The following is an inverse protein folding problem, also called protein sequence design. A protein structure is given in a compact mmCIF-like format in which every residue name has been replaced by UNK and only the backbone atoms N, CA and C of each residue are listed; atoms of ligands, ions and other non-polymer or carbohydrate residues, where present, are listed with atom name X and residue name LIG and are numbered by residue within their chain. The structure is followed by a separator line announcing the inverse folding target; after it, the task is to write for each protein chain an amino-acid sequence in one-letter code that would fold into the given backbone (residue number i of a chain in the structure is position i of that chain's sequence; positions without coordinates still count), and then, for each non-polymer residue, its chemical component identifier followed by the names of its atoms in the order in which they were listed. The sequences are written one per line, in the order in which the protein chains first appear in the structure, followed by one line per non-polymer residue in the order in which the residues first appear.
data_IF_583554138211
#
_entry.id   IF_583554138211
#
_cell.length_a   1.000
_cell.length_b   1.000
_cell.length_c   1.000
_cell.angle_alpha   90.00
_cell.angle_beta   90.00
_cell.angle_gamma   90.00
#
_symmetry.space_group_name_H-M   'P 1'
#
loop_
_entity.id
_entity.type
_entity.pdbx_description
1 polymer ?
#
# COMPACT_ATOMS: atom_id res chain seq x y z
N UNK A 1 -2.63 39.38 81.46
CA UNK A 1 -3.45 39.27 80.17
C UNK A 1 -2.48 39.35 78.93
N UNK A 2 -1.99 39.04 78.21
CA UNK A 2 -1.72 39.90 76.96
C UNK A 2 -1.92 38.14 75.64
N UNK A 3 -2.82 38.64 74.93
CA UNK A 3 -3.20 37.86 73.93
C UNK A 3 -1.99 37.75 73.32
N UNK A 4 -1.65 35.80 72.92
CA UNK A 4 -0.77 35.68 71.91
C UNK A 4 -1.24 35.42 70.30
N UNK A 5 -0.74 35.75 69.00
CA UNK A 5 -1.15 36.29 68.17
C UNK A 5 -0.50 35.27 67.18
N UNK A 6 -1.37 33.99 66.92
CA UNK A 6 -0.82 32.92 65.98
C UNK A 6 -0.99 33.22 64.49
N UNK A 7 -0.15 34.01 63.67
CA UNK A 7 -0.22 33.88 62.62
C UNK A 7 -0.32 32.52 61.64
N UNK A 8 -1.38 32.53 61.20
CA UNK A 8 -1.29 31.39 59.90
C UNK A 8 -0.89 31.74 58.97
N UNK A 9 -0.15 31.57 58.19
CA UNK A 9 0.63 31.05 56.81
C UNK A 9 -0.32 29.92 56.35
N UNK A 10 -0.91 30.41 55.41
CA UNK A 10 -1.68 29.27 54.43
C UNK A 10 -0.62 28.95 52.84
N UNK A 11 0.12 28.16 53.24
CA UNK A 11 0.57 27.18 52.08
C UNK A 11 0.00 26.58 50.75
N UNK A 12 -0.38 27.95 49.36
CA UNK A 12 -0.94 27.53 48.43
C UNK A 12 -0.19 26.31 48.08
N UNK A 13 -0.57 25.17 48.24
CA UNK A 13 -0.53 23.79 46.98
C UNK A 13 -0.32 23.79 45.52
N UNK A 14 0.27 24.01 45.05
CA UNK A 14 -0.05 23.96 43.22
C UNK A 14 0.32 22.92 43.07
N UNK A 15 -0.95 22.40 42.48
CA UNK A 15 -1.48 21.00 42.00
C UNK A 15 -0.52 20.70 40.49
N UNK A 16 0.81 20.23 40.91
CA UNK A 16 0.88 19.79 39.67
C UNK A 16 0.45 18.65 38.90
N UNK A 17 -0.40 18.92 37.66
CA UNK A 17 -1.01 18.53 37.22
C UNK A 17 -0.16 17.36 36.34
N UNK A 18 0.27 16.33 36.37
CA UNK A 18 0.92 15.71 35.53
C UNK A 18 0.16 14.89 34.91
N UNK A 19 0.25 15.62 33.31
CA UNK A 19 0.17 14.63 31.87
C UNK A 19 0.04 13.41 32.06
N UNK A 20 -0.91 12.58 32.02
CA UNK A 20 -0.35 10.58 32.22
C UNK A 20 -0.22 11.00 30.76
N UNK A 21 0.97 10.82 30.06
CA UNK A 21 1.65 10.38 28.77
C UNK A 21 0.79 8.74 28.54
N UNK A 22 -0.22 8.56 27.60
CA UNK A 22 -1.02 7.60 26.99
C UNK A 22 0.26 5.79 27.57
N UNK A 23 -0.39 5.35 28.37
CA UNK A 23 -0.18 3.91 28.62
C UNK A 23 0.13 3.71 27.13
N UNK A 24 1.43 2.88 25.99
CA UNK A 24 1.16 2.20 25.11
C UNK A 24 0.85 0.32 25.11
N UNK A 25 -0.16 0.13 25.26
CA UNK A 25 -0.51 -1.18 25.57
C UNK A 25 0.35 -2.15 24.93
N UNK A 26 1.30 -2.78 25.60
CA UNK A 26 1.97 -3.79 25.35
C UNK A 26 1.85 -5.10 24.67
N UNK A 27 1.24 -4.59 23.53
CA UNK A 27 0.89 -5.73 22.51
C UNK A 27 2.10 -6.78 22.77
N UNK A 28 1.84 -8.14 22.60
CA UNK A 28 2.64 -9.36 22.41
C UNK A 28 2.97 -9.51 20.61
N UNK A 29 3.99 -8.85 20.72
CA UNK A 29 4.53 -9.26 19.71
C UNK A 29 4.53 -10.42 18.34
N UNK A 30 4.74 -11.75 19.65
CA UNK A 30 4.36 -12.89 18.95
C UNK A 30 3.47 -13.26 18.36
N UNK A 31 1.87 -12.38 18.77
CA UNK A 31 0.62 -12.69 18.03
C UNK A 31 -0.12 -11.70 17.02
N UNK A 32 -0.26 -11.91 15.70
CA UNK A 32 -0.23 -11.03 14.52
C UNK A 32 -1.76 -10.20 15.24
N UNK A 33 -1.94 -8.84 15.45
CA UNK A 33 -3.09 -7.97 15.65
C UNK A 33 -4.33 -8.72 14.54
N UNK A 34 -5.15 -8.84 14.78
CA UNK A 34 -7.11 -9.16 14.02
C UNK A 34 -7.70 -8.06 14.16
N UNK A 35 -8.19 -7.58 13.01
CA UNK A 35 -9.04 -6.31 12.97
C UNK A 35 -10.18 -7.21 12.12
N UNK A 36 -11.93 -6.58 12.87
CA UNK A 36 -12.94 -6.89 12.09
C UNK A 36 -13.23 -5.30 11.52
N UNK A 37 -13.34 -5.22 10.22
CA UNK A 37 -14.03 -4.68 9.45
C UNK A 37 -15.35 -4.88 9.13
N UNK A 38 -16.39 -4.40 10.16
CA UNK A 38 -17.87 -4.22 9.96
C UNK A 38 -18.27 -3.36 8.74
N UNK A 39 -19.54 -3.92 7.39
CA UNK A 39 -20.18 -3.13 6.46
C UNK A 39 -21.18 -3.47 6.69
N UNK A 40 -22.00 -2.41 5.55
CA UNK A 40 -22.84 -2.32 5.13
C UNK A 40 -23.31 -4.15 4.14
N UNK A 41 -22.16 -4.51 3.61
CA UNK A 41 -22.05 -6.01 3.33
C UNK A 41 -22.25 -7.14 3.56
N UNK A 42 -21.46 -7.11 5.27
CA UNK A 42 -20.96 -8.21 5.96
C UNK A 42 -20.04 -7.63 6.06
N UNK A 43 -19.81 -8.83 7.82
CA UNK A 43 -18.17 -8.51 8.51
C UNK A 43 -17.00 -9.02 7.75
N UNK A 44 -16.05 -8.38 7.50
CA UNK A 44 -14.70 -9.05 6.63
C UNK A 44 -13.63 -8.77 8.15
N UNK A 45 -12.71 -9.93 8.48
CA UNK A 45 -11.57 -10.21 9.35
C UNK A 45 -10.23 -10.16 8.79
N UNK A 46 -9.29 -9.15 9.20
CA UNK A 46 -8.07 -8.88 8.31
C UNK A 46 -7.46 -9.29 9.61
N UNK A 47 -5.94 -10.15 9.38
CA UNK A 47 -5.08 -10.10 10.32
C UNK A 47 -3.78 -9.08 9.77
N UNK A 48 -2.86 -8.28 10.66
CA UNK A 48 -1.72 -7.82 10.28
C UNK A 48 -0.84 -8.04 10.65
N UNK A 49 0.60 -7.67 9.61
CA UNK A 49 1.97 -8.66 9.29
C UNK A 49 2.32 -7.75 10.48
N UNK A 50 3.50 -8.10 11.29
CA UNK A 50 4.42 -7.76 11.90
C UNK A 50 5.58 -6.84 11.51
N UNK A 51 5.99 -7.40 9.97
CA UNK A 51 6.94 -7.12 9.57
C UNK A 51 6.97 -5.81 8.70
N UNK A 52 5.32 -5.40 8.77
CA UNK A 52 5.00 -3.98 8.30
C UNK A 52 4.53 -3.20 9.49
N UNK A 53 5.38 -2.78 10.01
CA UNK A 53 5.08 -1.76 11.85
C UNK A 53 4.55 -0.60 11.29
N UNK A 54 5.17 0.06 11.02
CA UNK A 54 4.67 1.65 10.28
C UNK A 54 3.28 1.66 10.02
N UNK A 55 2.72 0.28 8.91
CA UNK A 55 1.37 0.47 8.44
C UNK A 55 0.66 -0.40 9.49
N UNK A 56 0.87 -1.27 10.22
CA UNK A 56 0.04 -2.30 11.48
C UNK A 56 -0.32 -1.26 12.50
N UNK A 57 0.77 -0.46 13.05
CA UNK A 57 0.48 0.63 13.83
C UNK A 57 -0.39 1.83 13.85
N UNK A 58 -0.27 2.03 12.59
CA UNK A 58 -0.97 3.13 11.99
C UNK A 58 -2.38 2.81 11.71
N UNK A 59 -2.81 1.57 11.26
CA UNK A 59 -3.68 1.01 11.02
C UNK A 59 -4.34 0.81 12.09
N UNK A 60 -4.05 0.21 13.36
CA UNK A 60 -4.77 0.21 14.86
C UNK A 60 -4.89 1.40 14.88
N UNK A 61 -4.14 2.30 15.04
CA UNK A 61 -4.33 3.98 15.65
C UNK A 61 -5.98 4.35 14.75
N UNK A 62 -5.26 4.32 13.14
CA UNK A 62 -6.51 5.28 12.70
C UNK A 62 -8.19 3.98 12.97
N UNK A 63 -8.36 3.08 13.31
CA UNK A 63 -9.03 2.04 13.88
C UNK A 63 -9.80 2.64 15.18
N UNK A 64 -9.33 2.66 16.53
CA UNK A 64 -9.35 3.02 17.44
C UNK A 64 -9.74 4.34 17.41
N UNK A 65 -9.06 5.65 16.40
CA UNK A 65 -9.60 6.91 16.49
C UNK A 65 -10.88 7.15 15.55
N UNK A 66 -11.59 6.15 14.82
CA UNK A 66 -12.70 5.79 14.39
C UNK A 66 -12.52 6.68 12.60
N UNK A 67 -11.42 6.99 12.05
CA UNK A 67 -11.31 7.24 11.44
C UNK A 67 -11.56 6.87 9.88
N UNK A 68 -12.49 5.53 10.05
CA UNK A 68 -12.53 4.69 8.89
C UNK A 68 -14.21 4.85 9.31
N UNK A 69 -14.60 5.06 10.33
CA UNK A 69 -15.88 4.77 10.54
C UNK A 69 -16.78 5.99 9.82
N UNK A 70 -18.03 5.09 8.47
CA UNK A 70 -18.87 5.96 7.93
C UNK A 70 -17.73 6.02 6.28
N UNK A 71 -16.73 5.72 6.20
CA UNK A 71 -16.20 5.42 4.96
C UNK A 71 -16.70 5.09 3.95
N UNK A 72 -16.50 5.01 2.85
CA UNK A 72 -16.49 4.17 1.60
C UNK A 72 -15.88 2.97 1.30
N UNK A 73 -16.19 2.02 0.70
CA UNK A 73 -15.35 1.49 -0.42
C UNK A 73 -15.86 2.34 -1.89
N UNK A 74 -14.69 3.43 -1.74
CA UNK A 74 -15.26 4.47 -3.03
C UNK A 74 -14.76 4.12 -4.31
N UNK A 75 -14.09 2.88 -4.77
CA UNK A 75 -13.19 2.41 -5.90
C UNK A 75 -13.28 0.89 -5.75
N UNK A 76 -14.00 0.25 -6.67
CA UNK A 76 -14.18 -1.20 -6.98
C UNK A 76 -13.72 -1.22 -8.03
N UNK A 77 -13.11 -2.16 -8.66
CA UNK A 77 -12.69 -2.83 -9.75
C UNK A 77 -12.70 -4.45 -9.67
N UNK A 78 -13.02 -4.71 -10.77
CA UNK A 78 -14.11 -6.66 -10.85
C UNK A 78 -12.32 -6.83 -10.80
N UNK A 79 -11.73 -8.27 -10.24
CA UNK A 79 -10.53 -8.78 -11.08
C UNK A 79 -9.55 -8.51 -10.32
N UNK A 80 -9.91 -7.05 -9.81
CA UNK A 80 -8.47 -6.23 -9.39
C UNK A 80 -8.30 -5.65 -8.04
N UNK A 81 -9.57 -4.86 -7.13
CA UNK A 81 -9.56 -4.92 -5.92
C UNK A 81 -10.57 -4.06 -5.57
N UNK A 82 -11.07 -3.47 -4.40
CA UNK A 82 -12.25 -2.72 -3.51
C UNK A 82 -11.08 -1.87 -2.81
N UNK A 83 -11.12 -1.06 -2.72
CA UNK A 83 -10.54 0.55 -2.24
C UNK A 83 -11.37 1.16 -1.28
N UNK A 84 -10.73 1.52 -0.19
CA UNK A 84 -11.56 2.45 1.02
C UNK A 84 -10.64 3.19 1.75
N UNK A 85 -10.88 3.55 3.04
CA UNK A 85 -10.03 4.69 3.74
C UNK A 85 -9.79 6.25 3.34
N UNK A 86 -10.57 6.48 2.70
CA UNK A 86 -10.43 7.99 2.21
C UNK A 86 -11.77 8.46 3.15
N UNK A 87 -11.33 9.72 3.58
CA UNK A 87 -12.26 10.00 4.95
C UNK A 87 -13.32 11.22 4.29
N UNK A 88 -12.59 11.57 2.92
CA UNK A 88 -13.76 12.44 2.57
C UNK A 88 -15.02 11.77 1.70
N UNK A 89 -15.39 10.48 1.42
CA UNK A 89 -15.73 9.59 1.07
C UNK A 89 -17.04 9.30 2.20
N UNK A 90 -17.30 10.14 3.35
CA UNK A 90 -18.27 9.58 4.52
C UNK A 90 -19.62 9.97 4.01
N UNK A 91 -19.40 11.56 3.54
CA UNK A 91 -21.06 11.89 3.34
C UNK A 91 -20.97 12.64 2.03
N UNK A 92 -20.08 11.96 0.88
CA UNK A 92 -19.66 12.09 -0.29
C UNK A 92 -21.07 11.82 -1.20
N UNK A 93 -21.42 13.09 -1.93
CA UNK A 93 -22.52 13.31 -2.56
C UNK A 93 -22.56 11.96 -4.04
N UNK A 94 -23.50 11.58 -4.31
CA UNK A 94 -23.31 10.52 -5.54
C UNK A 94 -22.57 11.37 -6.85
N UNK A 95 -21.60 10.62 -7.37
CA UNK A 95 -20.94 11.11 -8.44
C UNK A 95 -19.75 11.65 -7.72
N UNK A 96 -19.33 12.28 -6.60
CA UNK A 96 -18.66 13.12 -6.35
C UNK A 96 -16.90 12.19 -6.52
N UNK A 97 -16.03 12.48 -7.37
CA UNK A 97 -14.80 12.75 -7.57
C UNK A 97 -13.74 11.71 -6.52
N UNK A 98 -13.82 10.13 -5.90
CA UNK A 98 -12.98 10.24 -4.81
C UNK A 98 -11.57 9.36 -4.56
N UNK A 99 -11.01 9.38 -3.67
CA UNK A 99 -9.46 8.48 -3.77
C UNK A 99 -8.31 9.87 -3.61
N UNK A 100 -9.00 11.16 -3.23
CA UNK A 100 -8.06 12.22 -2.81
C UNK A 100 -7.78 12.27 -1.03
N UNK A 101 -8.72 12.05 -0.48
CA UNK A 101 -8.92 12.10 0.84
C UNK A 101 -7.39 11.94 1.47
N UNK A 102 -7.33 12.15 2.76
CA UNK A 102 -5.67 12.01 3.37
C UNK A 102 -6.69 12.21 5.14
N UNK A 103 -5.09 11.84 5.69
CA UNK A 103 -5.13 12.14 7.25
C UNK A 103 -3.85 13.38 7.46
N UNK A 104 -3.54 13.93 6.59
CA UNK A 104 -1.98 14.44 6.66
C UNK A 104 -0.95 14.44 6.26
N UNK A 105 -0.88 13.14 6.46
CA UNK A 105 0.84 12.80 6.07
C UNK A 105 0.28 11.31 5.31
N UNK A 106 1.94 10.67 4.94
CA UNK A 106 2.26 9.48 3.93
C UNK A 106 3.32 8.52 5.02
N UNK A 107 2.97 7.09 4.97
CA UNK A 107 3.81 6.32 5.74
C UNK A 107 4.69 5.96 4.78
N UNK A 108 6.24 5.69 4.98
CA UNK A 108 7.22 5.15 4.55
C UNK A 108 6.96 3.87 3.81
N UNK A 109 7.70 3.78 2.66
CA UNK A 109 7.28 1.68 2.03
C UNK A 109 8.20 0.93 3.20
N UNK A 110 7.21 0.27 3.18
CA UNK A 110 7.87 -1.43 3.98
C UNK A 110 7.07 -2.27 3.35
N UNK A 111 8.10 -2.79 2.10
CA UNK A 111 7.93 -3.47 1.02
C UNK A 111 8.67 -4.58 1.70
N UNK A 112 8.06 -5.68 1.97
CA UNK A 112 8.75 -7.04 2.76
C UNK A 112 8.77 -8.37 1.28
N UNK A 113 9.31 -7.82 -0.15
CA UNK A 113 9.26 -8.34 -0.89
C UNK A 113 10.10 -9.57 -0.80
N UNK A 114 9.89 -11.34 -1.36
CA UNK A 114 8.82 -11.47 -1.97
C UNK A 114 7.88 -12.39 -0.98
N UNK A 115 8.22 -12.16 0.74
CA UNK A 115 7.37 -13.02 1.32
C UNK A 115 6.03 -12.48 1.59
N UNK A 116 5.75 -10.94 1.31
CA UNK A 116 4.10 -10.53 0.85
C UNK A 116 4.03 -10.16 -0.11
N UNK A 117 3.05 -10.27 -0.84
CA UNK A 117 2.88 -10.40 -2.51
C UNK A 117 1.44 -9.95 -2.84
N UNK A 118 0.59 -9.40 -3.71
CA UNK A 118 -0.21 -9.60 -3.75
C UNK A 118 -0.95 -10.64 -4.06
N UNK A 119 -1.32 -11.28 -3.33
CA UNK A 119 -2.27 -12.42 -3.64
C UNK A 119 -4.32 -12.55 -3.22
N UNK A 120 -4.90 -13.07 -3.70
CA UNK A 120 -6.03 -12.66 -3.85
C UNK A 120 -6.83 -12.74 -1.83
N UNK A 121 -7.23 -11.40 -1.10
CA UNK A 121 -7.24 -11.08 -0.19
C UNK A 121 -6.26 -10.45 0.49
N UNK A 122 -4.68 -9.92 -0.09
CA UNK A 122 -3.93 -9.65 0.83
C UNK A 122 -4.24 -8.35 0.79
N UNK A 123 -4.12 -7.29 2.40
CA UNK A 123 -4.71 -5.82 2.82
C UNK A 123 -3.40 -4.86 2.52
N UNK A 124 -3.58 -3.78 1.66
CA UNK A 124 -2.20 -3.39 1.13
C UNK A 124 -2.58 -1.69 0.83
N UNK A 125 -1.52 -1.24 0.94
CA UNK A 125 -1.71 0.50 1.04
C UNK A 125 -1.53 1.25 -0.08
N UNK A 126 -2.97 1.88 -0.31
CA UNK A 126 -2.56 2.77 -1.26
C UNK A 126 -1.45 3.98 -1.75
N UNK A 127 -1.43 4.25 -3.00
CA UNK A 127 -0.10 5.47 -2.80
C UNK A 127 -0.26 5.92 -3.98
N UNK A 128 -0.02 7.48 -4.23
CA UNK A 128 0.02 8.01 -6.06
C UNK A 128 1.58 7.67 -6.20
N UNK A 129 0.81 7.72 -7.86
CA UNK A 129 2.09 7.40 -9.21
C UNK A 129 3.68 7.62 -8.60
N UNK A 130 4.63 7.44 -9.47
CA UNK A 130 5.72 7.47 -9.34
C UNK A 130 6.20 8.45 -9.33
N UNK A 131 5.79 9.18 -10.64
CA UNK A 131 5.60 10.67 -11.30
C UNK A 131 5.33 11.56 -10.21
N UNK A 132 4.64 11.25 -9.27
CA UNK A 132 4.08 12.41 -8.43
C UNK A 132 4.71 11.89 -7.01
N UNK A 133 4.72 10.18 -6.69
CA UNK A 133 5.62 9.54 -5.40
C UNK A 133 6.47 8.86 -5.80
N UNK A 134 7.97 9.62 -5.98
CA UNK A 134 8.98 8.66 -6.51
C UNK A 134 9.63 7.62 -5.48
N UNK A 135 9.44 8.50 -4.36
CA UNK A 135 9.99 7.30 -3.11
C UNK A 135 8.42 6.44 -2.46
N UNK A 136 7.71 6.47 -3.14
CA UNK A 136 6.64 4.90 -3.40
C UNK A 136 5.84 5.30 -1.61
N UNK A 137 5.37 5.91 -1.01
CA UNK A 137 5.01 6.45 0.56
C UNK A 137 4.05 5.99 0.09
N UNK A 138 3.31 5.68 1.49
CA UNK A 138 1.82 5.20 1.51
C UNK A 138 1.04 6.01 1.81
N UNK A 139 -0.31 6.04 1.01
CA UNK A 139 -1.23 6.83 1.58
C UNK A 139 -0.96 6.85 3.12
N UNK A 140 -1.76 7.32 4.30
CA UNK A 140 -1.67 7.54 5.60
C UNK A 140 -2.84 6.93 6.27
N UNK A 141 -3.40 6.67 5.34
CA UNK A 141 -5.35 5.78 5.56
C UNK A 141 -6.10 5.14 4.50
N UNK A 142 -5.41 5.72 3.76
CA UNK A 142 -6.27 4.42 2.35
C UNK A 142 -5.75 3.20 2.15
N UNK A 143 -6.38 2.40 1.99
CA UNK A 143 -6.36 0.65 1.31
C UNK A 143 -6.79 0.23 1.14
N UNK A 144 -6.36 -1.28 0.01
CA UNK A 144 -7.29 -1.87 -0.56
C UNK A 144 -7.13 -3.62 -0.45
N UNK A 145 -8.45 -4.11 -0.85
CA UNK A 145 -8.27 -6.01 -0.84
C UNK A 145 -7.68 -6.35 -1.85
N UNK A 146 -7.07 -7.00 -2.59
CA UNK A 146 -7.06 -7.70 -3.19
C UNK A 146 -7.84 -8.73 -4.09
N UNK A 147 -8.64 -8.46 -4.86
CA UNK A 147 -9.22 -9.77 -5.61
C UNK A 147 -8.96 -10.64 -6.34
N UNK A 148 -8.29 -9.72 -7.54
CA UNK A 148 -7.39 -9.83 -8.61
C UNK A 148 -8.15 -10.94 -9.44
N UNK A 149 -6.80 -11.57 -10.55
CA UNK A 149 -7.44 -12.74 -10.91
C UNK A 149 -6.28 -13.85 -10.67
N UNK A 150 -6.77 -15.39 -11.58
CA UNK A 150 -6.00 -16.13 -11.91
C UNK A 150 -5.27 -16.28 -13.09
N UNK A 151 -3.87 -16.57 -13.20
CA UNK A 151 -3.16 -16.63 -14.41
C UNK A 151 -2.82 -17.77 -14.32
N UNK A 152 -2.27 -18.15 -16.02
CA UNK A 152 -2.23 -19.50 -16.26
C UNK A 152 -0.68 -19.18 -16.62
N UNK A 153 -0.23 -20.56 -15.93
CA UNK A 153 1.58 -20.57 -16.37
C UNK A 153 2.51 -20.07 -17.50
N UNK A 154 1.79 -20.33 -18.54
CA UNK A 154 2.39 -19.41 -19.97
C UNK A 154 2.35 -18.21 -19.41
N UNK A 155 1.53 -17.27 -18.81
CA UNK A 155 0.91 -15.86 -18.62
C UNK A 155 2.12 -15.54 -17.72
N UNK A 156 2.20 -16.25 -16.62
CA UNK A 156 3.38 -16.16 -15.56
C UNK A 156 4.63 -15.84 -15.84
N UNK A 157 4.85 -16.64 -16.78
CA UNK A 157 6.26 -17.03 -17.46
C UNK A 157 6.65 -15.95 -18.90
N UNK A 158 5.51 -15.29 -19.44
CA UNK A 158 5.83 -14.30 -20.32
C UNK A 158 5.45 -12.92 -19.40
N UNK A 159 5.32 -12.97 -17.91
CA UNK A 159 5.49 -11.69 -17.35
C UNK A 159 6.64 -11.95 -16.55
N UNK A 160 7.23 -12.81 -16.33
CA UNK A 160 8.80 -12.83 -15.89
C UNK A 160 9.58 -12.24 -17.02
N UNK A 161 9.25 -12.61 -18.18
CA UNK A 161 10.28 -12.59 -19.41
C UNK A 161 10.45 -11.00 -19.51
N UNK A 162 8.55 -10.60 -19.71
CA UNK A 162 8.91 -8.84 -19.18
C UNK A 162 9.29 -7.91 -18.61
N UNK A 163 9.35 -8.78 -16.80
CA UNK A 163 10.40 -7.86 -16.27
C UNK A 163 11.43 -7.93 -16.04
N UNK A 164 12.04 -9.08 -16.54
CA UNK A 164 13.15 -9.40 -17.09
C UNK A 164 14.32 -8.17 -18.29
N UNK A 165 13.69 -8.17 -19.49
CA UNK A 165 13.48 -7.45 -20.30
C UNK A 165 13.27 -5.77 -20.00
N UNK A 166 12.75 -5.21 -19.19
CA UNK A 166 11.91 -4.29 -18.24
C UNK A 166 13.32 -3.72 -17.95
N UNK A 167 14.19 -4.87 -16.83
CA UNK A 167 15.19 -4.31 -15.72
C UNK A 167 16.33 -4.02 -16.94
N UNK A 168 16.80 -5.02 -18.39
CA UNK A 168 17.36 -4.68 -18.70
C UNK A 168 17.68 -3.21 -19.68
N UNK A 169 16.22 -3.28 -20.21
CA UNK A 169 15.70 -1.46 -20.59
C UNK A 169 16.45 -0.46 -19.49
N UNK A 170 15.74 -0.94 -18.49
CA UNK A 170 15.82 0.21 -17.63
C UNK A 170 17.24 0.50 -17.51
N UNK A 171 18.48 -0.35 -17.10
CA UNK A 171 19.62 0.06 -17.44
C UNK A 171 20.18 0.50 -18.22
N UNK A 172 19.48 0.13 -19.36
CA UNK A 172 20.46 0.50 -20.85
C UNK A 172 20.27 2.10 -20.80
N UNK A 173 18.78 2.36 -20.25
CA UNK A 173 18.22 3.86 -20.78
C UNK A 173 19.13 4.41 -19.79
N UNK A 174 19.22 4.00 -18.44
CA UNK A 174 20.48 5.24 -17.81
C UNK A 174 21.47 5.11 -18.14
N UNK A 175 21.97 3.97 -18.76
CA UNK A 175 23.41 4.03 -19.40
C UNK A 175 23.64 5.23 -20.87
N UNK A 176 22.43 5.04 -21.71
CA UNK A 176 22.31 5.67 -22.57
C UNK A 176 22.10 7.14 -22.20
N UNK A 177 21.34 7.66 -21.15
CA UNK A 177 21.33 9.32 -20.59
C UNK A 177 22.75 9.67 -20.14
N UNK A 178 23.57 9.05 -19.95
CA UNK A 178 25.04 9.16 -19.41
C UNK A 178 25.56 9.77 -20.71
N UNK A 179 25.15 9.14 -22.25
CA UNK A 179 26.28 9.61 -23.58
C UNK A 179 24.76 10.36 -24.25
N UNK A 180 24.09 11.14 -23.96
CA UNK A 180 23.08 12.02 -24.81
C UNK A 180 23.74 12.67 -25.27
N UNK A 181 24.94 13.53 -24.99
CA UNK A 181 25.77 14.44 -25.56
C UNK A 181 25.95 14.30 -26.82
N UNK A 182 26.84 12.93 -26.62
CA UNK A 182 27.70 11.84 -27.75
C UNK A 182 26.22 11.67 -28.76
N UNK A 183 25.38 11.35 -28.25
CA UNK A 183 24.51 10.47 -29.21
C UNK A 183 23.80 12.06 -29.92
N UNK A 184 23.57 13.19 -29.21
CA UNK A 184 22.99 14.24 -30.30
C UNK A 184 24.31 14.65 -30.92
N UNK A 185 25.69 14.46 -30.88
CA UNK A 185 26.76 15.05 -31.24
C UNK A 185 26.53 14.10 -33.04
N UNK A 186 26.37 12.67 -32.83
CA UNK A 186 26.50 11.56 -33.59
C UNK A 186 25.08 12.01 -34.97
N UNK A 187 23.88 12.49 -34.12
CA UNK A 187 23.06 12.41 -35.24
C UNK A 187 23.33 13.83 -35.83
N UNK A 188 23.53 15.07 -35.24
CA UNK A 188 23.60 16.29 -35.94
C UNK A 188 24.80 15.97 -37.30
N UNK A 189 25.86 15.18 -37.00
CA UNK A 189 26.72 14.70 -38.20
C UNK A 189 25.68 13.37 -39.26
N UNK A 190 25.14 12.46 -38.71
CA UNK A 190 24.77 11.60 -39.23
C UNK A 190 25.35 10.15 -39.63
N UNK A 191 25.99 10.45 -38.50
CA UNK A 191 27.24 9.29 -38.10
C UNK A 191 26.24 8.35 -37.72
N UNK A 192 25.60 6.79 -38.29
CA UNK A 192 24.80 5.90 -38.29
C UNK A 192 25.74 5.32 -37.73
N UNK A 193 26.80 4.67 -38.22
CA UNK A 193 27.81 3.72 -37.78
C UNK A 193 28.29 3.57 -36.04
N UNK A 194 28.77 5.06 -35.60
CA UNK A 194 28.61 5.58 -34.77
C UNK A 194 27.55 5.39 -33.87
N UNK A 195 26.44 5.43 -33.96
CA UNK A 195 25.25 5.11 -33.17
C UNK A 195 25.28 3.90 -32.79
N UNK A 196 25.05 2.76 -34.26
CA UNK A 196 24.90 1.99 -33.66
C UNK A 196 25.86 1.13 -33.12
N UNK A 197 27.50 1.19 -32.96
CA UNK A 197 28.52 1.56 -32.27
C UNK A 197 28.20 1.19 -31.38
N UNK A 198 27.84 2.41 -30.45
CA UNK A 198 27.39 2.96 -29.24
C UNK A 198 25.99 2.18 -28.91
N UNK A 199 25.03 2.00 -29.22
CA UNK A 199 24.19 1.59 -29.28
C UNK A 199 24.62 -0.11 -28.59
N UNK A 200 25.43 -0.95 -29.43
CA UNK A 200 25.78 -2.61 -29.32
C UNK A 200 26.89 -2.35 -27.95
N UNK A 201 27.32 -1.24 -27.70
CA UNK A 201 28.64 -1.12 -26.71
C UNK A 201 27.45 -1.20 -25.40
N UNK A 202 26.48 0.02 -25.01
CA UNK A 202 25.70 0.12 -24.45
C UNK A 202 24.86 -0.89 -24.21
N UNK A 203 24.31 -1.90 -24.95
CA UNK A 203 23.70 -3.08 -24.46
C UNK A 203 24.35 -4.28 -23.73
N UNK A 204 25.85 -4.46 -24.09
CA UNK A 204 26.35 -5.43 -23.53
C UNK A 204 26.59 -4.76 -22.35
N UNK A 205 26.82 -3.67 -21.92
CA UNK A 205 27.00 -3.31 -20.98
C UNK A 205 25.41 -3.39 -19.85
N UNK A 206 24.90 -2.97 -20.40
CA UNK A 206 23.43 -3.79 -19.60
C UNK A 206 23.17 -4.74 -19.14
N UNK A 207 23.58 -5.85 -20.34
CA UNK A 207 23.88 -6.81 -19.99
C UNK A 207 24.30 -7.54 -19.36
N UNK A 208 25.64 -7.26 -18.84
CA UNK A 208 26.81 -7.86 -17.58
C UNK A 208 26.55 -6.92 -17.08
N UNK A 209 25.79 -6.14 -16.57
CA UNK A 209 25.21 -5.46 -15.23
C UNK A 209 23.91 -6.04 -14.66
N UNK A 210 22.75 -6.44 -15.72
CA UNK A 210 21.90 -7.34 -15.07
C UNK A 210 21.92 -8.84 -14.80
N UNK A 211 23.04 -9.32 -15.35
CA UNK A 211 23.65 -10.21 -14.60
C UNK A 211 24.43 -10.69 -13.54
N UNK A 212 24.54 -9.38 -13.41
CA UNK A 212 25.04 -9.88 -11.45
C UNK A 212 23.95 -9.80 -10.53
N UNK A 213 22.89 -9.83 -10.90
CA UNK A 213 22.00 -10.21 -10.29
C UNK A 213 21.33 -11.53 -10.92
N UNK A 214 20.52 -12.45 -10.16
CA UNK A 214 19.39 -13.33 -10.48
C UNK A 214 18.10 -12.97 -11.15
N UNK A 215 18.26 -13.67 -12.22
CA UNK A 215 16.64 -13.36 -13.66
C UNK A 215 16.04 -13.43 -12.58
N UNK A 216 14.91 -12.85 -12.79
CA UNK A 216 13.26 -12.32 -12.03
C UNK A 216 12.63 -13.32 -12.50
N UNK A 217 12.07 -14.33 -10.99
CA UNK A 217 11.16 -15.32 -11.25
C UNK A 217 10.37 -15.28 -9.96
N UNK A 218 8.63 -15.76 -10.45
CA UNK A 218 8.16 -15.81 -9.37
C UNK A 218 8.41 -17.02 -8.30
N UNK A 219 8.29 -16.68 -7.51
CA UNK A 219 8.57 -18.05 -6.04
C UNK A 219 7.61 -19.24 -6.09
N UNK A 220 7.80 -20.49 -5.81
CA UNK A 220 6.72 -21.43 -5.91
C UNK A 220 5.37 -21.03 -5.41
N UNK A 221 5.54 -20.14 -4.31
CA UNK A 221 4.06 -20.06 -3.16
C UNK A 221 3.47 -18.80 -4.26
N UNK A 222 4.10 -17.74 -4.84
CA UNK A 222 3.19 -16.88 -5.85
C UNK A 222 3.15 -17.34 -6.70
N UNK A 223 3.76 -18.20 -7.62
CA UNK A 223 2.86 -19.41 -8.54
C UNK A 223 1.50 -20.20 -8.11
N UNK A 224 2.08 -20.49 -7.40
CA UNK A 224 0.97 -21.45 -6.66
C UNK A 224 -0.10 -20.38 -6.86
N UNK A 225 -0.17 -19.43 -6.12
CA UNK A 225 -0.90 -18.57 -5.39
C UNK A 225 -1.56 -17.79 -6.59
N UNK A 226 -1.32 -17.28 -7.87
CA UNK A 226 -1.79 -16.71 -8.95
C UNK A 226 -2.52 -18.27 -9.88
N UNK A 227 -1.45 -18.90 -9.97
CA UNK A 227 -2.74 -19.79 -10.99
C UNK A 227 -3.72 -20.33 -10.19
N UNK A 228 -3.81 -20.27 -8.49
CA UNK A 228 -4.62 -21.55 -7.79
C UNK A 228 -6.14 -20.01 -7.66
N UNK A 229 -6.11 -19.14 -6.43
CA UNK A 229 -6.61 -18.30 -5.97
C UNK A 229 -6.05 -16.62 -6.46
N UNK A 230 -5.83 -16.55 -7.79
CA UNK A 230 -5.47 -15.17 -8.12
C UNK A 230 -4.64 -13.75 -7.24
N UNK A 231 -4.63 -12.87 -7.66
CA UNK A 231 -3.98 -11.72 -7.62
C UNK A 231 -3.73 -10.63 -8.58
N UNK A 232 -2.71 -9.77 -7.86
CA UNK A 232 -2.54 -9.00 -8.73
C UNK A 232 -0.76 -8.59 -8.92
N UNK A 233 -0.16 -9.93 -9.35
CA UNK A 233 1.05 -9.48 -9.51
C UNK A 233 2.06 -8.57 -9.90
N UNK A 234 1.63 -7.82 -10.62
CA UNK A 234 1.87 -6.56 -11.32
C UNK A 234 2.15 -5.34 -10.03
N UNK A 235 1.69 -5.56 -9.28
CA UNK A 235 1.44 -4.67 -7.58
C UNK A 235 2.90 -5.05 -6.77
N UNK A 236 3.17 -6.35 -7.03
CA UNK A 236 4.20 -6.98 -6.36
C UNK A 236 5.81 -5.98 -6.14
N UNK A 237 6.66 -5.93 -5.06
CA UNK A 237 7.68 -4.96 -4.35
C UNK A 237 7.21 -3.80 -4.85
N UNK A 238 5.98 -3.32 -5.11
CA UNK A 238 5.85 -1.73 -5.50
C UNK A 238 4.54 -1.13 -4.54
N UNK A 239 4.13 -2.09 -3.54
CA UNK A 239 2.87 -1.61 -3.07
C UNK A 239 2.85 -2.11 -1.88
N UNK A 240 3.28 -1.52 -0.32
CA UNK A 240 3.08 -2.18 0.81
C UNK A 240 1.76 -3.26 1.34
N UNK A 241 1.91 -4.30 1.21
CA UNK A 241 1.16 -5.38 2.23
C UNK A 241 1.19 -5.61 3.57
N UNK A 242 0.07 -5.42 4.09
CA UNK A 242 0.58 -5.04 5.46
C UNK A 242 -0.35 -5.87 6.33
N UNK A 243 -1.31 -6.91 6.01
CA UNK A 243 -2.08 -7.73 6.01
C UNK A 243 -2.81 -8.79 5.04
N UNK A 244 -4.13 -9.43 5.77
CA UNK A 244 -4.67 -10.02 4.64
C UNK A 244 -5.88 -10.80 5.37
N UNK A 245 -6.85 -10.80 4.55
CA UNK A 245 -8.38 -11.25 5.35
C UNK A 245 -8.22 -12.78 5.63
N UNK A 246 -8.97 -12.73 6.51
CA UNK A 246 -8.57 -14.29 7.02
C UNK A 246 -9.91 -15.11 7.27
N UNK A 247 -10.96 -14.04 7.34
CA UNK A 247 -12.38 -14.51 7.07
C UNK A 247 -14.08 -13.36 6.66
N UNK A 248 -14.57 -13.55 5.78
CA UNK A 248 -15.14 -12.80 4.90
C UNK A 248 -14.79 -12.72 3.69
N UNK A 249 -13.87 -13.48 3.10
CA UNK A 249 -13.61 -13.13 1.54
C UNK A 249 -14.59 -13.44 0.51
N UNK A 250 -16.19 -13.75 1.19
CA UNK A 250 -17.29 -14.18 -0.05
C UNK A 250 -17.81 -13.00 0.60
N UNK A 251 -17.96 -12.08 1.44
CA UNK A 251 -18.03 -10.55 1.71
C UNK A 251 -17.40 -9.67 0.53
N UNK A 252 -16.11 -9.79 0.52
CA UNK A 252 -15.19 -9.43 -0.48
C UNK A 252 -15.57 -9.19 -1.88
N UNK A 253 -15.65 -10.81 -2.20
CA UNK A 253 -16.39 -10.83 -3.36
C UNK A 253 -17.34 -10.36 -3.74
N UNK A 254 -18.37 -10.25 -2.65
CA UNK A 254 -20.13 -9.52 -2.62
C UNK A 254 -19.68 -7.79 -3.19
N UNK A 255 -18.40 -7.26 -2.21
CA UNK A 255 -18.72 -6.07 -2.85
C UNK A 255 -18.01 -5.72 -4.50
N UNK A 256 -16.76 -6.85 -4.86
CA UNK A 256 -16.22 -6.59 -6.05
C UNK A 256 -17.44 -6.94 -7.17
N UNK A 257 -18.87 -7.30 -7.22
CA UNK A 257 -19.68 -7.79 -8.04
C UNK A 257 -20.20 -6.41 -8.49
N UNK A 258 -20.37 -5.33 -7.12
CA UNK A 258 -21.64 -4.55 -7.40
C UNK A 258 -21.29 -3.48 -8.54
N UNK A 259 -22.56 -2.74 -9.12
CA UNK A 259 -22.35 -1.91 -10.02
C UNK A 259 -21.51 -0.89 -9.84
N UNK A 260 -20.79 -0.35 -10.66
CA UNK A 260 -20.21 0.82 -10.58
C UNK A 260 -20.04 2.22 -11.42
N UNK A 261 -19.96 3.15 -10.98
CA UNK A 261 -19.72 3.92 -12.52
C UNK A 261 -18.65 4.46 -13.18
N UNK A 262 -18.60 5.37 -13.79
CA UNK A 262 -17.44 5.17 -15.02
C UNK A 262 -15.51 5.77 -14.19
N UNK A 263 -15.67 6.17 -12.53
CA UNK A 263 -14.87 6.02 -12.20
C UNK A 263 -14.38 5.32 -11.15
N UNK A 264 -15.21 4.21 -11.50
CA UNK A 264 -15.24 2.89 -10.58
C UNK A 264 -15.88 2.79 -9.22
N UNK A 265 -16.34 4.37 -8.54
CA UNK A 265 -17.60 4.40 -7.70
C UNK A 265 -18.41 3.43 -7.68
N UNK A 266 -18.99 2.53 -6.53
CA UNK A 266 -20.00 2.24 -6.38
C UNK A 266 -21.23 2.79 -6.31
N UNK A 267 -22.13 2.06 -7.31
CA UNK A 267 -23.74 2.95 -7.34
C UNK A 267 -24.41 3.17 -6.49
N UNK A 268 -24.72 2.13 -5.73
CA UNK A 268 -25.20 1.82 -3.99
C UNK A 268 -23.88 1.99 -3.22
N UNK A 269 -23.58 2.92 -2.47
CA UNK A 269 -22.43 3.19 -1.24
C UNK A 269 -22.55 2.02 -0.20
N UNK A 270 -21.61 1.38 -0.73
CA UNK A 270 -20.78 0.11 0.40
C UNK A 270 -20.01 0.97 1.57
N UNK A 271 -20.64 0.75 2.66
CA UNK A 271 -20.00 1.77 4.12
C UNK A 271 -19.15 0.51 4.75
N UNK A 272 -18.30 1.17 5.49
CA UNK A 272 -17.25 0.72 6.55
C UNK A 272 -18.07 1.68 7.60
N UNK A 273 -19.02 0.23 8.38
CA UNK A 273 -19.81 1.06 9.94
C UNK A 273 -18.72 1.09 10.90
N UNK A 274 -17.84 0.16 11.29
CA UNK A 274 -16.77 0.20 12.31
C UNK A 274 -15.71 -0.57 11.78
N UNK A 275 -14.55 -0.19 12.38
CA UNK A 275 -13.29 -1.39 12.83
C UNK A 275 -12.98 -1.39 14.15
N UNK A 276 -12.71 -2.67 14.51
CA UNK A 276 -12.91 -3.01 15.73
C UNK A 276 -11.15 -3.79 15.96
N UNK A 277 -10.18 -3.99 16.70
CA UNK A 277 -9.46 -4.65 16.98
C UNK A 277 -10.03 -5.97 17.96
N UNK A 278 -9.47 -6.94 17.27
CA UNK A 278 -9.63 -7.83 18.07
C UNK A 278 -8.80 -8.57 18.98
N UNK A 279 -9.34 -9.12 20.15
CA UNK A 279 -8.05 -9.71 21.17
C UNK A 279 -7.70 -10.53 21.20
#
# INVERSE_FOLDING_TARGET
MKRNFTVLLTILICSVTACQSGQKKDRNMDQETKLKIETTAGDIIVKLYNETPQHRDNFIKLAEEGTYEGTLFHRVIKDFMIQAGDPESKNAPKGKMLGAGDVGYTIPAEFVYPKYFHKKGALSAARQGDNVNPKKESSGCQFYIVTGKVYNDTTLLGMENQMNQNRLTTVFNALAQKHMKEIYKMRKENDQDGLMNLQDSLFAQAEAEVAKQPEFHFTPEQVKAYTTVGGTPHLDGEYTVFGEVIEGMDIVDKIQQVKTDRSDRPEEDVKIKKVTVLD
#
